data_IF_730076689953
#
_entry.id   IF_730076689953
#
_cell.length_a   1.000
_cell.length_b   1.000
_cell.length_c   1.000
_cell.angle_alpha   90.00
_cell.angle_beta   90.00
_cell.angle_gamma   90.00
#
_symmetry.space_group_name_H-M   'P 1'
#
loop_
_entity.id
_entity.type
_entity.pdbx_description
1 polymer ?
#
# COMPACT_ATOMS: atom_id res chain seq x y z
N UNK A 1 9.98 -2.74 5.35
CA UNK A 1 10.60 -1.65 3.75
C UNK A 1 9.85 -0.71 4.21
N UNK A 2 10.16 0.45 3.74
CA UNK A 2 9.31 1.60 3.96
C UNK A 2 8.69 1.63 2.43
N UNK A 3 7.35 2.20 2.25
CA UNK A 3 6.95 2.32 0.39
C UNK A 3 7.81 3.92 0.65
N UNK A 4 8.35 3.79 -0.60
CA UNK A 4 9.74 4.89 -1.19
C UNK A 4 8.85 5.53 -2.27
N UNK A 5 9.78 6.61 -3.00
CA UNK A 5 8.96 7.80 -4.16
C UNK A 5 9.69 6.26 -5.35
N UNK A 6 10.47 5.33 -5.13
CA UNK A 6 10.37 4.11 -6.55
C UNK A 6 9.67 3.45 -6.53
N UNK A 7 8.62 2.95 -5.53
CA UNK A 7 7.37 2.21 -5.65
C UNK A 7 6.80 3.24 -6.72
N UNK A 8 6.39 4.32 -6.12
CA UNK A 8 5.27 5.20 -6.93
C UNK A 8 5.99 5.11 -8.40
N UNK A 9 7.38 5.50 -8.44
CA UNK A 9 7.62 5.55 -9.94
C UNK A 9 7.41 4.07 -10.96
N UNK A 10 7.71 2.54 -10.26
CA UNK A 10 7.29 1.83 -10.59
C UNK A 10 5.61 1.29 -10.76
N UNK A 11 4.69 2.30 -10.55
CA UNK A 11 3.71 2.15 -10.72
C UNK A 11 3.27 1.71 -12.89
N UNK A 12 2.69 1.09 -12.86
CA UNK A 12 2.50 0.57 -14.08
C UNK A 12 1.20 0.57 -14.70
N UNK A 13 0.31 0.15 -13.84
CA UNK A 13 -1.00 -0.08 -14.26
C UNK A 13 -2.04 0.82 -13.33
N UNK A 14 -1.71 1.66 -12.96
CA UNK A 14 -2.93 2.65 -11.90
C UNK A 14 -4.55 2.32 -12.42
N UNK A 15 -5.46 2.50 -11.34
CA UNK A 15 -4.71 2.62 -9.77
C UNK A 15 -3.90 1.24 -9.46
N UNK A 16 -3.33 1.67 -8.67
CA UNK A 16 -2.66 0.48 -7.94
C UNK A 16 -2.51 0.50 -6.27
N UNK A 17 -3.23 -0.34 -5.69
CA UNK A 17 -2.18 -0.15 -4.02
C UNK A 17 -1.46 -1.08 -3.26
N UNK A 18 -0.34 -0.32 -3.01
CA UNK A 18 0.54 -0.46 -2.45
C UNK A 18 0.31 -0.69 -1.38
N UNK A 19 0.70 -1.71 -0.82
CA UNK A 19 0.73 -2.18 1.38
C UNK A 19 2.06 -1.87 1.64
N UNK A 20 2.19 -1.12 2.66
CA UNK A 20 3.36 -1.70 3.18
C UNK A 20 3.10 -2.07 4.82
N UNK A 21 4.18 -2.70 5.90
CA UNK A 21 3.78 -3.36 6.70
C UNK A 21 5.48 -3.15 7.71
N UNK A 22 5.46 -2.36 8.72
CA UNK A 22 6.28 -1.64 9.86
C UNK A 22 6.33 -2.71 10.78
N UNK A 23 7.53 -3.35 11.83
CA UNK A 23 8.01 -3.40 13.25
C UNK A 23 8.65 -2.76 13.13
N UNK A 24 8.63 -1.63 14.27
CA UNK A 24 9.51 -0.17 14.92
C UNK A 24 9.70 -0.47 16.00
N UNK A 25 10.66 -0.44 16.91
CA UNK A 25 11.09 0.30 17.91
C UNK A 25 11.48 1.89 18.35
N UNK A 26 10.94 2.00 19.44
CA UNK A 26 10.96 3.71 19.42
C UNK A 26 11.23 4.36 20.57
N UNK A 27 12.26 4.59 20.85
CA UNK A 27 12.21 5.26 22.33
C UNK A 27 11.60 6.21 23.10
N UNK A 28 11.66 6.88 23.97
CA UNK A 28 10.32 7.69 24.68
C UNK A 28 10.90 8.69 24.03
N UNK A 29 9.68 9.30 23.81
CA UNK A 29 9.99 11.38 23.07
C UNK A 29 10.76 10.85 22.09
N UNK A 30 10.82 9.67 21.17
CA UNK A 30 11.72 9.49 19.85
C UNK A 30 10.60 9.32 18.53
N UNK A 31 10.22 9.73 17.39
CA UNK A 31 9.95 9.40 16.36
C UNK A 31 10.40 8.20 15.33
N UNK A 32 9.98 7.84 14.68
CA UNK A 32 10.17 6.52 13.82
C UNK A 32 9.98 6.91 12.30
N UNK A 33 10.56 7.63 11.72
CA UNK A 33 9.93 7.48 10.03
C UNK A 33 9.70 5.99 9.23
N UNK A 34 8.25 5.71 9.10
CA UNK A 34 7.58 4.85 8.65
C UNK A 34 7.31 4.70 6.68
N UNK A 35 7.19 5.75 6.64
CA UNK A 35 7.31 6.15 5.02
C UNK A 35 7.50 7.63 5.10
N UNK A 36 8.27 7.83 4.08
CA UNK A 36 8.80 9.32 3.48
C UNK A 36 8.75 9.48 1.78
N UNK A 37 7.91 9.59 1.22
CA UNK A 37 8.24 10.20 -0.22
C UNK A 37 8.26 11.69 0.02
N UNK A 38 9.32 11.85 -0.68
CA UNK A 38 9.58 13.59 -1.03
C UNK A 38 9.15 14.05 -2.06
N UNK A 39 8.28 13.45 -2.63
CA UNK A 39 8.32 14.26 -3.96
C UNK A 39 7.17 12.84 -4.80
N UNK A 40 6.01 13.39 -4.95
CA UNK A 40 4.93 12.36 -6.21
C UNK A 40 5.53 12.84 -7.44
N UNK A 41 5.34 11.71 -7.98
CA UNK A 41 6.04 11.74 -9.43
C UNK A 41 4.88 12.46 -10.28
N UNK A 42 5.39 13.17 -11.40
CA UNK A 42 4.85 14.77 -11.97
C UNK A 42 3.46 13.39 -12.90
N UNK A 43 2.80 13.86 -12.93
CA UNK A 43 1.24 13.09 -13.81
C UNK A 43 0.52 12.31 -12.88
N UNK A 44 1.02 12.24 -11.10
CA UNK A 44 0.31 11.27 -10.59
C UNK A 44 -0.56 11.76 -8.92
N UNK A 45 -1.06 11.50 -8.43
CA UNK A 45 -1.51 11.78 -7.06
C UNK A 45 -0.77 10.05 -6.09
N UNK A 46 -0.98 10.46 -5.16
CA UNK A 46 -0.88 8.81 -4.16
C UNK A 46 -1.91 9.05 -3.01
N UNK A 47 -2.40 8.20 -2.48
CA UNK A 47 -4.09 8.41 -1.60
C UNK A 47 -3.24 7.34 -0.53
N UNK A 48 -2.93 7.80 0.69
CA UNK A 48 -3.14 6.94 1.68
C UNK A 48 -3.93 6.49 2.10
N UNK A 49 -4.55 5.26 2.22
CA UNK A 49 -5.63 4.63 2.44
C UNK A 49 -5.19 3.30 3.83
N UNK A 50 -5.82 3.84 4.42
CA UNK A 50 -5.98 2.57 5.88
C UNK A 50 -5.03 2.48 6.63
N UNK A 51 -5.00 2.79 7.48
CA UNK A 51 -3.88 2.71 8.73
C UNK A 51 -4.43 2.08 10.19
N UNK A 52 -3.45 0.78 10.04
CA UNK A 52 -4.20 -0.13 11.27
C UNK A 52 -2.93 0.28 11.73
N UNK A 53 -2.55 0.11 13.55
CA UNK A 53 -1.61 0.16 14.12
C UNK A 53 -1.93 -0.71 15.86
N UNK A 54 -1.01 -1.15 16.34
CA UNK A 54 -1.30 -1.47 17.72
C UNK A 54 -1.82 -0.61 18.53
N UNK A 55 -2.64 -0.72 19.29
CA UNK A 55 -4.01 0.28 20.09
C UNK A 55 -3.36 0.29 21.50
N UNK A 56 -2.55 1.52 21.26
CA UNK A 56 -2.38 1.77 22.66
C UNK A 56 -2.13 3.35 22.68
N UNK A 57 -1.92 3.92 24.30
CA UNK A 57 -1.80 4.94 24.38
C UNK A 57 -0.44 5.60 23.93
N UNK A 58 0.33 4.74 24.00
CA UNK A 58 2.41 4.95 24.29
C UNK A 58 2.51 5.52 22.92
N UNK A 59 1.53 5.90 21.86
CA UNK A 59 1.93 5.93 20.69
C UNK A 59 0.95 7.18 19.69
N UNK A 60 1.55 8.15 19.14
CA UNK A 60 1.31 9.12 18.43
C UNK A 60 1.49 8.70 16.55
N UNK A 61 0.19 8.64 15.82
CA UNK A 61 0.49 8.75 14.46
C UNK A 61 0.73 10.46 13.86
N UNK A 62 1.86 10.79 13.48
CA UNK A 62 2.18 12.19 12.81
C UNK A 62 2.39 11.69 11.11
N UNK A 63 0.85 12.16 10.26
CA UNK A 63 0.86 12.03 9.07
C UNK A 63 1.23 13.54 8.16
N UNK A 64 2.07 13.54 7.51
CA UNK A 64 2.04 15.07 6.80
C UNK A 64 1.93 14.71 5.14
N UNK A 65 0.95 15.43 4.59
CA UNK A 65 0.21 15.60 3.39
C UNK A 65 0.48 17.12 2.93
N UNK A 66 1.80 17.05 1.70
CA UNK A 66 1.51 18.13 1.27
C UNK A 66 2.29 19.15 2.51
N UNK A 67 1.27 20.27 2.68
CA UNK A 67 1.55 21.06 3.74
C UNK A 67 1.39 21.00 5.24
N UNK A 68 0.44 19.97 4.91
CA UNK A 68 -0.79 19.80 6.23
C UNK A 68 -0.05 18.88 7.30
N UNK A 69 -0.58 18.78 8.43
CA UNK A 69 -0.25 17.93 8.96
C UNK A 69 -1.12 17.09 9.99
N UNK A 70 -1.37 16.10 10.38
CA UNK A 70 -2.27 15.37 11.13
C UNK A 70 -1.85 14.89 12.30
N UNK A 71 -2.44 14.88 12.95
CA UNK A 71 -1.66 14.22 14.36
C UNK A 71 -2.80 13.17 15.43
N UNK A 72 -2.93 12.28 15.62
CA UNK A 72 -3.89 11.08 15.52
C UNK A 72 -3.32 10.11 17.22
N UNK A 73 -3.84 9.79 17.52
CA UNK A 73 -3.14 8.88 19.20
C UNK A 73 -3.51 7.54 18.70
N UNK A 74 -2.68 6.67 18.24
CA UNK A 74 -2.92 5.30 18.03
C UNK A 74 -4.07 4.83 19.05
N UNK A 75 -4.59 5.05 20.24
CA UNK A 75 -5.30 3.94 20.87
C UNK A 75 -6.92 3.89 20.08
N UNK A 76 -7.61 5.32 19.59
CA UNK A 76 -8.97 5.08 19.49
C UNK A 76 -8.82 4.59 18.16
N UNK A 77 -7.85 4.04 17.33
CA UNK A 77 -7.92 3.68 15.98
C UNK A 77 -8.24 2.24 15.91
N UNK A 78 -8.88 1.85 14.80
CA UNK A 78 -8.96 0.27 14.68
C UNK A 78 -7.86 -0.56 14.98
N UNK A 79 -7.89 -1.56 15.67
CA UNK A 79 -7.23 -2.52 16.28
C UNK A 79 -6.51 -2.78 14.65
N UNK A 80 -4.90 -3.60 14.56
CA UNK A 80 -4.34 -4.29 13.80
C UNK A 80 -5.29 -6.06 13.47
N UNK A 81 -6.16 -6.08 14.16
CA UNK A 81 -7.30 -7.12 14.27
C UNK A 81 -8.33 -7.12 13.06
N UNK A 82 -8.60 -5.36 12.32
CA UNK A 82 -9.59 -5.29 11.55
C UNK A 82 -9.26 -4.40 10.40
N UNK A 83 -8.08 -4.99 9.65
CA UNK A 83 -7.47 -4.50 8.70
C UNK A 83 -7.90 -4.77 7.44
N UNK A 84 -8.91 -5.65 7.52
CA UNK A 84 -10.10 -5.55 6.55
C UNK A 84 -11.29 -4.52 6.62
N UNK A 85 -11.17 -3.67 7.80
CA UNK A 85 -11.69 -2.26 7.82
C UNK A 85 -10.98 -1.21 7.88
N UNK A 86 -10.00 -0.68 7.54
CA UNK A 86 -9.15 0.03 7.23
C UNK A 86 -10.21 1.17 7.88
N UNK A 87 -9.12 2.18 8.54
CA UNK A 87 -9.81 3.66 9.23
C UNK A 87 -10.37 4.28 7.57
N UNK A 88 -11.06 4.97 7.76
CA UNK A 88 -11.67 5.88 6.95
C UNK A 88 -10.66 7.18 6.45
N UNK A 89 -9.26 6.77 6.55
CA UNK A 89 -8.05 7.42 5.74
C UNK A 89 -8.16 7.53 4.65
N UNK A 90 -8.33 8.12 3.62
CA UNK A 90 -8.57 8.97 2.21
C UNK A 90 -7.54 9.85 2.09
N UNK A 91 -6.21 10.02 2.65
CA UNK A 91 -5.94 11.28 2.47
C UNK A 91 -5.05 11.19 1.13
N UNK A 92 -4.67 12.69 0.40
CA UNK A 92 -4.93 12.35 -0.96
C UNK A 92 -3.37 13.48 -0.83
N UNK A 93 -2.40 12.98 -1.59
CA UNK A 93 -1.27 13.85 -1.45
C UNK A 93 -0.54 14.17 -3.49
N UNK A 94 -1.00 15.34 -3.24
CA UNK A 94 0.24 16.09 -4.63
C UNK A 94 1.02 16.34 -4.72
N UNK A 95 2.30 16.59 -3.62
CA UNK A 95 3.32 16.86 -3.60
C UNK A 95 3.90 16.11 -2.51
N UNK A 96 3.86 15.67 -1.91
CA UNK A 96 4.78 14.72 -0.64
C UNK A 96 3.79 14.21 0.20
N UNK A 97 4.48 13.21 0.80
CA UNK A 97 3.27 12.04 1.69
C UNK A 97 4.61 11.68 2.73
N UNK A 98 4.12 11.97 3.91
CA UNK A 98 4.51 11.23 4.98
C UNK A 98 4.12 10.71 6.18
N UNK A 99 4.57 9.55 6.98
CA UNK A 99 4.11 9.27 8.11
C UNK A 99 5.15 8.88 8.58
N UNK A 100 5.15 8.82 10.12
CA UNK A 100 5.93 8.88 11.77
C UNK A 100 4.98 8.21 12.25
N UNK A 101 5.59 7.49 13.03
CA UNK A 101 4.91 7.10 14.86
C UNK A 101 6.00 7.53 15.54
N UNK A 102 5.62 8.63 16.66
CA UNK A 102 5.83 9.33 17.44
C UNK A 102 5.52 8.61 18.67
N UNK A 103 6.48 8.18 19.51
CA UNK A 103 6.32 7.28 21.16
C UNK A 103 6.13 8.39 22.36
N UNK A 104 5.03 8.37 22.55
CA UNK A 104 5.18 8.97 23.88
C UNK A 104 5.53 8.36 25.33
N UNK A 105 5.52 7.01 25.21
CA UNK A 105 6.42 5.65 25.87
C UNK A 105 7.40 5.21 25.04
N UNK A 106 8.22 4.54 25.69
CA UNK A 106 9.17 3.37 24.49
C UNK A 106 8.03 2.43 23.88
N UNK A 107 8.70 1.84 23.15
CA UNK A 107 7.74 0.92 22.17
C UNK A 107 8.66 -0.23 22.21
N UNK A 108 8.22 -0.74 22.07
CA UNK A 108 9.42 -2.36 21.47
C UNK A 108 8.09 -3.12 20.49
N UNK A 109 8.55 -3.39 19.25
CA UNK A 109 7.96 -4.50 18.38
C UNK A 109 6.67 -4.01 18.08
N UNK A 110 6.52 -2.10 18.38
CA UNK A 110 5.19 -1.28 17.39
C UNK A 110 5.29 -1.83 16.36
N UNK A 111 3.69 -2.30 16.09
CA UNK A 111 3.50 -2.97 14.70
C UNK A 111 2.62 -2.14 14.16
N UNK A 112 2.57 -1.33 12.73
CA UNK A 112 1.65 -0.78 11.78
C UNK A 112 1.38 -1.41 10.22
N UNK A 113 0.70 -0.84 9.91
CA UNK A 113 0.12 -0.92 8.08
C UNK A 113 -0.84 0.01 7.71
N UNK A 114 -0.26 0.05 6.73
CA UNK A 114 -0.88 1.05 5.59
C UNK A 114 -0.73 0.60 4.27
N UNK A 115 -1.77 0.97 3.39
CA UNK A 115 -1.26 1.32 1.59
C UNK A 115 -1.78 2.52 0.84
N UNK A 116 -0.47 2.75 0.01
CA UNK A 116 -0.47 3.70 -0.88
C UNK A 116 -1.24 3.41 -2.17
N UNK A 117 -2.57 4.28 -2.77
CA UNK A 117 -2.96 3.79 -3.82
C UNK A 117 -1.96 5.04 -4.86
N UNK A 118 -1.50 4.37 -6.06
CA UNK A 118 -1.27 5.46 -6.87
C UNK A 118 -1.82 5.59 -7.81
N UNK A 119 -1.79 6.94 -8.37
CA UNK A 119 -3.02 6.74 -9.30
C UNK A 119 -3.09 7.97 -10.76
N UNK A 120 -3.15 8.32 -11.87
CA UNK A 120 -2.84 8.87 -12.55
C UNK A 120 -3.62 10.09 -12.82
N UNK A 121 -3.14 11.33 -12.43
CA UNK A 121 -3.58 12.06 -12.75
C UNK A 121 -4.92 12.76 -13.92
N UNK A 122 -6.00 12.48 -13.86
CA UNK A 122 -6.76 13.29 -14.75
C UNK A 122 -7.64 14.66 -15.44
N UNK A 123 -7.86 15.29 -15.72
CA UNK A 123 -8.46 16.34 -16.07
C UNK A 123 -8.98 16.31 -14.74
N UNK A 124 -10.45 15.81 -14.27
CA UNK A 124 -11.55 15.67 -13.24
C UNK A 124 -10.74 15.83 -11.97
N UNK A 125 -9.42 15.12 -11.53
CA UNK A 125 -8.72 15.51 -10.42
C UNK A 125 -7.93 16.23 -10.29
N UNK A 126 -7.49 16.91 -11.41
CA UNK A 126 -6.73 18.45 -11.47
C UNK A 126 -7.72 19.74 -10.98
N UNK A 127 -8.73 19.54 -11.59
CA UNK A 127 -10.33 20.49 -11.60
C UNK A 127 -10.50 20.45 -9.88
N UNK A 128 -10.72 19.00 -9.28
CA UNK A 128 -11.33 18.87 -8.12
C UNK A 128 -9.98 19.13 -6.97
N UNK A 129 -8.73 18.92 -7.47
CA UNK A 129 -8.00 19.31 -6.48
C UNK A 129 -7.18 20.51 -6.53
N UNK A 130 -7.60 21.52 -7.65
CA UNK A 130 -7.52 23.24 -8.12
C UNK A 130 -5.93 22.96 -8.00
N UNK A 131 -5.85 21.96 -9.06
CA UNK A 131 -4.09 22.11 -9.64
C UNK A 131 -4.33 22.74 -10.99
N UNK A 132 -3.11 23.15 -11.76
CA UNK A 132 -3.53 24.25 -12.81
C UNK A 132 -3.60 23.04 -14.24
N UNK A 133 -4.01 23.12 -14.99
CA UNK A 133 -4.60 22.39 -16.38
C UNK A 133 -3.12 23.07 -17.38
N UNK A 134 -2.97 22.28 -18.03
CA UNK A 134 -2.25 22.27 -19.17
C UNK A 134 -2.85 22.73 -20.39
N UNK A 135 -2.79 23.95 -20.96
CA UNK A 135 -3.54 24.08 -22.44
C UNK A 135 -4.15 22.95 -23.20
N UNK A 136 -3.96 21.77 -23.66
CA UNK A 136 -4.65 20.38 -24.24
C UNK A 136 -5.71 20.43 -23.01
N UNK A 137 -5.37 20.19 -22.12
CA UNK A 137 -6.49 19.74 -20.62
C UNK A 137 -7.12 21.19 -20.80
N UNK A 138 -7.27 21.96 -20.98
CA UNK A 138 -7.91 23.20 -21.35
C UNK A 138 -8.90 23.41 -22.04
N UNK A 139 -8.24 22.95 -23.33
CA UNK A 139 -9.31 22.88 -24.77
C UNK A 139 -10.13 21.24 -24.49
N UNK A 140 -9.43 20.31 -23.71
CA UNK A 140 -10.00 19.14 -23.10
C UNK A 140 -11.51 19.46 -22.63
N UNK A 141 -10.86 19.99 -21.48
CA UNK A 141 -12.44 20.68 -20.44
C UNK A 141 -13.33 21.53 -20.98
N UNK A 142 -12.89 22.20 -21.98
CA UNK A 142 -13.89 22.89 -22.47
C UNK A 142 -15.16 22.18 -23.96
N UNK A 143 -14.39 21.34 -24.31
CA UNK A 143 -15.09 20.50 -25.50
C UNK A 143 -15.95 19.32 -24.75
N UNK A 144 -15.51 19.03 -23.67
CA UNK A 144 -15.95 17.75 -23.20
C UNK A 144 -16.88 18.15 -21.31
N UNK A 145 -16.81 19.63 -21.33
CA UNK A 145 -17.37 20.32 -20.47
C UNK A 145 -17.14 19.51 -18.91
N UNK A 146 -15.80 19.12 -18.71
CA UNK A 146 -16.05 18.17 -17.84
C UNK A 146 -15.76 18.70 -16.22
N UNK A 147 -15.42 20.15 -16.02
CA UNK A 147 -15.98 21.53 -15.23
C UNK A 147 -17.07 21.36 -13.93
N UNK A 148 -18.12 21.12 -15.62
CA UNK A 148 -19.60 21.59 -14.80
C UNK A 148 -19.58 20.26 -14.05
N UNK A 149 -19.07 18.73 -14.58
CA UNK A 149 -19.57 17.33 -13.87
C UNK A 149 -18.64 17.32 -12.52
N UNK A 150 -17.44 17.78 -12.55
CA UNK A 150 -16.67 17.84 -11.27
C UNK A 150 -17.91 18.48 -10.30
N UNK A 151 -18.45 19.46 -11.11
CA UNK A 151 -18.95 21.03 -9.80
C UNK A 151 -20.22 20.02 -9.29
N UNK A 152 -21.05 19.45 -9.99
CA UNK A 152 -22.03 18.30 -9.78
C UNK A 152 -21.72 17.12 -8.82
N UNK A 153 -20.48 17.25 -8.84
CA UNK A 153 -19.78 15.75 -8.22
C UNK A 153 -19.81 14.42 -8.94
N UNK A 154 -19.78 14.35 -9.90
CA UNK A 154 -20.33 13.11 -10.72
C UNK A 154 -18.71 12.55 -11.33
N UNK A 155 -17.77 13.26 -11.53
CA UNK A 155 -16.45 13.43 -11.90
C UNK A 155 -15.48 13.85 -10.83
N UNK A 156 -14.40 13.54 -10.10
CA UNK A 156 -13.38 12.06 -10.91
C UNK A 156 -14.69 10.60 -10.39
N UNK A 157 -14.85 9.51 -10.75
CA UNK A 157 -15.77 8.76 -10.04
C UNK A 157 -14.94 8.00 -9.32
N UNK A 158 -16.12 7.25 -8.07
CA UNK A 158 -15.27 6.72 -6.40
C UNK A 158 -14.27 5.77 -7.60
N UNK A 159 -13.38 5.48 -6.51
CA UNK A 159 -12.51 3.83 -6.69
C UNK A 159 -13.09 2.63 -7.05
N UNK A 160 -14.16 2.40 -6.66
CA UNK A 160 -14.89 1.13 -6.54
C UNK A 160 -16.27 1.06 -8.08
N UNK A 161 -16.49 2.60 -8.72
CA UNK A 161 -16.90 2.47 -9.99
C UNK A 161 -15.63 2.71 -11.12
N UNK A 162 -14.74 2.86 -10.49
CA UNK A 162 -13.03 3.07 -11.09
C UNK A 162 -12.46 1.58 -11.83
N UNK A 163 -12.89 0.79 -10.51
CA UNK A 163 -12.23 -0.58 -10.89
C UNK A 163 -13.52 -1.25 -11.34
N UNK A 164 -14.50 -1.53 -11.25
CA UNK A 164 -15.10 -2.26 -12.09
C UNK A 164 -15.43 -2.03 -13.34
N UNK A 165 -15.28 -0.67 -13.69
CA UNK A 165 -15.21 -0.31 -15.19
C UNK A 165 -13.68 -0.12 -16.39
N UNK A 166 -12.74 -0.58 -15.11
CA UNK A 166 -11.44 -1.03 -16.03
C UNK A 166 -10.90 -2.47 -15.78
N UNK A 167 -11.62 -2.99 -14.91
CA UNK A 167 -11.23 -4.74 -14.35
C UNK A 167 -12.42 -5.57 -13.99
N UNK A 168 -12.43 -5.76 -14.85
CA UNK A 168 -14.07 -6.81 -14.57
C UNK A 168 -13.67 -8.17 -14.08
N UNK A 169 -13.32 -9.21 -13.09
CA UNK A 169 -12.89 -9.90 -12.21
C UNK A 169 -14.17 -11.47 -13.14
N UNK A 170 -12.88 -12.36 -13.92
CA UNK A 170 -13.40 -13.64 -14.25
C UNK A 170 -14.14 -14.76 -13.22
N UNK A 171 -12.79 -14.61 -12.21
CA UNK A 171 -13.14 -15.48 -11.35
C UNK A 171 -12.17 -15.13 -10.20
N UNK A 172 -12.49 -16.03 -8.75
CA UNK A 172 -11.19 -15.13 -7.67
C UNK A 172 -10.59 -16.52 -7.24
N UNK A 173 -9.72 -16.98 -6.44
CA UNK A 173 -9.04 -17.83 -5.80
C UNK A 173 -8.24 -17.47 -4.73
N UNK A 174 -8.23 -18.11 -3.37
CA UNK A 174 -7.32 -18.07 -2.82
C UNK A 174 -6.40 -19.37 -2.63
N UNK A 175 -4.63 -19.24 -2.79
CA UNK A 175 -4.13 -20.04 -2.54
C UNK A 175 -3.30 -20.14 -0.90
N UNK A 176 -2.75 -20.97 -0.67
CA UNK A 176 -2.28 -21.30 0.70
C UNK A 176 -1.34 -22.29 0.42
N UNK A 177 0.12 -22.09 1.30
CA UNK A 177 0.94 -22.80 1.34
C UNK A 177 1.68 -22.73 2.68
N UNK A 178 2.19 -23.96 2.95
CA UNK A 178 2.63 -24.17 4.23
C UNK A 178 4.22 -24.88 3.97
N UNK A 179 5.41 -23.95 3.93
CA UNK A 179 6.70 -24.90 4.42
C UNK A 179 7.84 -24.25 5.27
N UNK A 180 8.63 -25.17 5.37
CA UNK A 180 9.25 -24.30 6.19
C UNK A 180 10.72 -23.17 5.41
N UNK A 181 10.89 -21.88 5.99
CA UNK A 181 11.69 -21.02 5.48
C UNK A 181 13.15 -21.14 5.78
N UNK A 182 13.99 -21.20 5.36
CA UNK A 182 15.21 -21.25 5.65
C UNK A 182 15.92 -19.89 6.11
N UNK A 183 16.69 -19.87 6.97
CA UNK A 183 17.52 -18.95 7.69
C UNK A 183 18.29 -18.05 6.81
N UNK A 184 18.92 -18.58 5.30
CA UNK A 184 19.47 -17.70 3.94
C UNK A 184 18.63 -17.86 2.65
N UNK A 185 18.40 -16.67 1.86
CA UNK A 185 18.08 -17.19 0.48
C UNK A 185 16.14 -16.97 0.68
N UNK A 186 15.98 -17.29 -0.64
CA UNK A 186 14.42 -17.14 -0.84
C UNK A 186 13.86 -18.37 -1.73
N UNK A 187 12.62 -18.97 -1.01
CA UNK A 187 11.72 -19.90 -1.14
C UNK A 187 10.81 -18.84 -1.80
N UNK A 188 10.72 -19.49 -3.36
CA UNK A 188 9.92 -19.41 -4.03
C UNK A 188 8.32 -20.33 -3.49
N UNK A 189 7.00 -19.61 -3.43
CA UNK A 189 6.15 -19.83 -2.79
C UNK A 189 5.31 -20.29 -4.02
N UNK A 190 4.98 -19.44 -4.98
CA UNK A 190 4.32 -19.38 -6.32
C UNK A 190 4.65 -18.40 -7.10
N UNK A 191 4.48 -18.95 -8.17
CA UNK A 191 3.97 -18.37 -9.63
C UNK A 191 3.32 -18.10 -10.10
N UNK A 192 2.35 -17.21 -10.30
CA UNK A 192 1.18 -17.01 -10.88
C UNK A 192 1.02 -16.56 -12.18
N UNK A 193 0.63 -16.68 -12.65
CA UNK A 193 0.47 -16.64 -14.50
C UNK A 193 -1.23 -16.53 -14.89
N UNK A 194 -1.40 -15.56 -15.78
CA UNK A 194 -3.02 -15.65 -16.30
C UNK A 194 -3.27 -16.82 -17.12
N UNK A 195 -4.45 -17.34 -16.93
CA UNK A 195 -4.86 -18.47 -17.15
C UNK A 195 -5.25 -18.97 -18.86
N UNK A 196 -5.53 -17.73 -19.74
CA UNK A 196 -5.16 -17.44 -20.38
C UNK A 196 -4.64 -16.03 -21.31
N UNK A 197 -4.05 -16.21 -22.98
CA UNK A 197 -3.51 -15.20 -23.42
C UNK A 197 -4.68 -13.47 -23.43
N UNK A 198 -4.56 -12.85 -23.28
CA UNK A 198 -5.45 -11.52 -23.37
C UNK A 198 -6.33 -11.74 -21.84
N UNK A 199 -5.53 -12.18 -20.90
CA UNK A 199 -6.14 -12.30 -19.48
C UNK A 199 -4.79 -11.51 -18.52
N UNK A 200 -5.25 -10.92 -17.67
CA UNK A 200 -4.08 -10.82 -16.79
C UNK A 200 -4.96 -10.61 -15.34
N UNK A 201 -3.76 -11.12 -13.94
CA UNK A 201 -4.13 -11.19 -12.67
C UNK A 201 -4.10 -9.85 -11.77
N UNK A 202 -4.65 -10.00 -10.72
CA UNK A 202 -4.37 -8.92 -9.71
C UNK A 202 -4.34 -9.56 -8.48
N UNK A 203 -2.93 -9.30 -7.83
CA UNK A 203 -3.10 -9.62 -6.47
C UNK A 203 -3.50 -8.63 -5.09
N UNK A 204 -4.75 -9.22 -4.84
CA UNK A 204 -5.57 -8.67 -4.28
C UNK A 204 -5.29 -8.56 -2.46
N UNK A 205 -4.87 -9.45 -2.21
CA UNK A 205 -5.05 -9.93 -0.75
C UNK A 205 -3.24 -10.76 -0.52
N UNK A 206 -2.83 -10.54 0.60
CA UNK A 206 -2.10 -11.29 1.40
C UNK A 206 -2.19 -11.50 2.77
N UNK A 207 -1.90 -12.91 3.34
CA UNK A 207 -1.66 -13.04 4.78
C UNK A 207 -0.41 -14.20 4.91
N UNK A 208 0.31 -14.05 6.17
CA UNK A 208 0.83 -14.66 6.62
C UNK A 208 0.64 -15.13 7.52
N UNK A 209 0.77 -16.51 8.48
CA UNK A 209 0.91 -16.95 9.80
C UNK A 209 2.58 -15.68 10.38
N UNK A 210 1.91 -15.62 12.38
CA UNK A 210 3.27 -15.02 12.87
C UNK A 210 4.08 -15.79 13.39
N UNK A 211 5.47 -15.21 12.69
CA UNK A 211 6.65 -16.60 12.98
C UNK A 211 7.03 -15.94 14.64
N UNK A 212 7.74 -16.98 14.83
CA UNK A 212 8.01 -17.18 16.34
C UNK A 212 8.45 -15.52 16.82
N UNK A 213 9.33 -15.00 16.65
CA UNK A 213 9.93 -14.26 17.04
C UNK A 213 10.19 -12.60 16.23
N UNK A 214 10.02 -11.91 15.96
CA UNK A 214 10.04 -10.21 15.37
C UNK A 214 11.65 -10.07 14.90
N UNK A 215 12.40 -10.54 15.46
CA UNK A 215 13.75 -10.78 14.98
C UNK A 215 14.42 -11.77 14.41
N UNK A 216 13.47 -12.97 13.80
CA UNK A 216 13.65 -13.59 12.43
C UNK A 216 13.75 -13.00 11.71
N UNK A 217 12.92 -11.73 11.72
CA UNK A 217 13.17 -10.99 10.15
C UNK A 217 11.81 -11.82 8.73
N UNK A 218 11.26 -12.44 9.45
CA UNK A 218 10.62 -13.19 8.10
C UNK A 218 9.25 -12.06 6.83
N UNK A 219 10.20 -12.04 5.38
CA UNK A 219 9.60 -11.30 4.79
C UNK A 219 8.52 -11.94 3.47
N UNK A 220 7.81 -11.77 3.09
CA UNK A 220 6.69 -11.86 2.05
C UNK A 220 7.53 -10.94 0.89
N UNK A 221 7.87 -11.35 0.11
CA UNK A 221 8.31 -10.83 -1.34
C UNK A 221 7.24 -11.27 -2.14
N UNK A 222 6.84 -9.50 -3.15
CA UNK A 222 6.53 -10.05 -4.13
C UNK A 222 6.73 -9.16 -5.82
N UNK A 223 7.41 -9.69 -6.51
CA UNK A 223 7.56 -9.42 -7.88
C UNK A 223 6.45 -9.51 -9.18
N UNK A 224 6.47 -8.43 -9.55
CA UNK A 224 5.03 -8.56 -10.87
C UNK A 224 5.98 -8.69 -12.05
N UNK A 225 5.52 -8.95 -13.29
CA UNK A 225 6.19 -9.00 -14.34
C UNK A 225 7.35 -8.90 -14.26
N UNK A 226 8.01 -7.90 -15.06
CA UNK A 226 9.40 -7.84 -15.09
C UNK A 226 10.12 -6.73 -13.68
N UNK A 227 9.13 -6.37 -13.06
CA UNK A 227 9.59 -5.53 -11.69
C UNK A 227 9.88 -6.78 -10.93
N UNK A 228 11.16 -6.11 -10.16
CA UNK A 228 11.58 -6.95 -9.07
C UNK A 228 12.13 -8.40 -9.95
N UNK A 229 13.25 -8.83 -9.00
CA UNK A 229 14.14 -9.85 -8.86
C UNK A 229 13.56 -11.14 -7.59
N UNK A 230 14.43 -11.88 -7.66
CA UNK A 230 14.69 -12.55 -6.28
C UNK A 230 15.45 -11.99 -5.15
N UNK A 231 16.25 -11.44 -5.73
CA UNK A 231 17.58 -10.22 -4.68
C UNK A 231 17.05 -8.98 -4.85
N UNK A 232 15.24 -8.92 -5.62
CA UNK A 232 15.23 -7.02 -5.31
C UNK A 232 14.09 -7.02 -5.47
N UNK A 233 13.02 -7.88 -5.05
CA UNK A 233 11.76 -7.72 -4.79
C UNK A 233 11.32 -6.38 -5.24
N UNK A 234 9.65 -6.85 -5.48
CA UNK A 234 9.25 -5.10 -5.92
C UNK A 234 8.41 -4.81 -4.53
N UNK A 235 7.93 -5.76 -3.50
CA UNK A 235 7.36 -5.25 -2.44
C UNK A 235 8.29 -6.45 -1.38
N UNK A 236 8.07 -5.66 -0.19
CA UNK A 236 8.59 -7.08 0.85
C UNK A 236 8.53 -6.56 2.31
N UNK A 237 7.38 -7.17 3.03
CA UNK A 237 6.12 -7.23 3.49
C UNK A 237 6.89 -8.20 5.05
N UNK A 238 6.90 -7.83 6.21
CA UNK A 238 7.41 -8.20 7.18
C UNK A 238 6.51 -9.41 7.87
N UNK A 239 6.16 -10.50 8.62
CA UNK A 239 4.87 -11.50 8.18
C UNK A 239 4.98 -11.20 9.67
N UNK A 240 6.23 -10.60 10.84
CA UNK A 240 5.38 -10.08 11.93
C UNK A 240 4.21 -8.97 12.23
N UNK A 241 4.71 -8.08 11.16
CA UNK A 241 3.44 -7.17 11.54
C UNK A 241 2.31 -7.49 10.81
N UNK A 242 2.61 -9.05 10.19
CA UNK A 242 0.97 -9.31 9.37
C UNK A 242 0.32 -10.15 10.06
N UNK A 243 0.86 -10.88 11.51
CA UNK A 243 -0.24 -11.46 12.12
C UNK A 243 -0.30 -10.87 13.49
N UNK A 244 -1.61 -10.90 13.65
CA UNK A 244 -2.12 -10.74 15.14
C UNK A 244 -3.26 -11.53 15.76
N UNK A 245 -3.28 -12.81 15.44
CA UNK A 245 -3.44 -13.99 16.25
C UNK A 245 -4.57 -14.35 15.03
N UNK A 246 -4.77 -13.91 14.23
CA UNK A 246 -5.51 -14.85 13.10
C UNK A 246 -5.33 -13.84 12.01
N UNK A 247 -5.41 -14.54 10.55
CA UNK A 247 -4.92 -14.52 9.59
C UNK A 247 -5.32 -13.29 8.55
N UNK A 248 -4.86 -12.53 8.85
CA UNK A 248 -5.98 -10.88 8.52
C UNK A 248 -5.00 -10.68 7.30
N UNK A 249 -6.05 -10.53 6.38
CA UNK A 249 -5.53 -9.90 5.17
C UNK A 249 -5.27 -8.66 5.06
N UNK A 250 -3.82 -8.13 4.19
CA UNK A 250 -3.55 -7.10 4.25
C UNK A 250 -4.58 -7.05 2.45
N UNK A 251 -4.65 -5.57 2.42
CA UNK A 251 -5.78 -5.03 1.47
C UNK A 251 -4.68 -4.85 0.49
N UNK A 252 -4.67 -5.28 -1.04
CA UNK A 252 -3.77 -4.55 -1.96
C UNK A 252 -4.41 -4.37 -3.64
N UNK A 253 -3.94 -3.78 -4.52
CA UNK A 253 -4.26 -4.19 -5.87
C UNK A 253 -2.81 -3.89 -6.99
N UNK A 254 -2.48 -5.36 -6.57
CA UNK A 254 -1.02 -5.04 -8.06
C UNK A 254 -2.02 -5.89 -9.12
N UNK A 255 -2.29 -5.21 -10.25
CA UNK A 255 -2.05 -6.13 -11.76
C UNK A 255 -0.78 -6.27 -12.11
N UNK A 256 -0.82 -7.50 -12.76
CA UNK A 256 0.16 -8.19 -13.82
C UNK A 256 -0.27 -8.70 -14.66
N UNK A 257 0.80 -8.54 -15.88
CA UNK A 257 0.08 -9.01 -16.98
C UNK A 257 1.03 -10.48 -17.73
N UNK A 258 1.95 -10.22 -16.94
CA UNK A 258 2.35 -12.17 -17.41
C UNK A 258 2.47 -12.78 -16.09
N UNK A 259 3.08 -12.17 -14.79
CA UNK A 259 3.37 -13.01 -13.82
C UNK A 259 2.99 -12.67 -11.89
N UNK A 260 3.02 -12.72 -11.36
CA UNK A 260 2.92 -12.71 -9.79
C UNK A 260 3.83 -13.51 -9.25
N UNK A 261 5.26 -13.11 -8.69
CA UNK A 261 6.03 -14.34 -8.12
C UNK A 261 6.16 -13.46 -6.85
N UNK A 262 5.65 -15.13 -6.11
CA UNK A 262 5.56 -14.41 -4.12
C UNK A 262 6.64 -15.48 -4.05
N UNK A 263 7.22 -15.19 -2.72
CA UNK A 263 8.20 -15.90 -2.46
C UNK A 263 8.45 -15.64 -0.40
N UNK A 264 9.34 -15.99 -0.03
CA UNK A 264 9.41 -15.65 1.24
C UNK A 264 11.10 -15.53 1.67
N UNK A 265 11.31 -15.17 2.70
CA UNK A 265 12.75 -14.74 2.97
C UNK A 265 12.56 -14.64 4.66
N UNK A 266 13.99 -14.97 5.03
CA UNK A 266 14.17 -14.94 6.53
C UNK A 266 15.64 -14.97 6.99
N UNK A 267 16.04 -14.31 8.09
CA UNK A 267 17.45 -14.43 8.53
C UNK A 267 17.54 -15.29 9.65
N UNK A 268 16.66 -15.89 10.20
CA UNK A 268 16.70 -16.97 11.28
C UNK A 268 16.63 -18.07 10.67
N UNK A 269 15.17 -18.38 9.75
CA UNK A 269 14.70 -19.26 9.09
C UNK A 269 13.30 -19.98 10.41
N UNK A 270 12.47 -20.62 9.76
CA UNK A 270 11.10 -20.89 10.63
C UNK A 270 10.60 -21.85 9.88
N UNK A 271 9.67 -22.80 10.28
CA UNK A 271 9.15 -23.72 10.44
C UNK A 271 7.20 -23.76 10.82
#
# INVERSE_FOLDING_TARGET
>A
MAIELRHLESIRYPPELLPDANVVDVALNARAEIMNIPRIPGGMIAKLHGIATDNTQAAQLRIKIDQEEKQLDARPLYNMSLRDRPSYFNLIATKSLRYHVYAIAALTDFTTWYGVWGWKQTVADKLLLKLPLTLDEQKLNESLGIGKTVERGTLPPKLDRTLLYEYYPIYEWTETNRETVPAAGRLELATIRPSKPGRFIVLTRVSAAQPALAANNTQITICRDSDGTESSPFLSLPTFALANGLADEIPMFIPALTDIRLGVTSTAGEA
#
